data_IF_774131463870
#
_entry.id   IF_774131463870
#
_cell.length_a   1.000
_cell.length_b   1.000
_cell.length_c   1.000
_cell.angle_alpha   90.00
_cell.angle_beta   90.00
_cell.angle_gamma   90.00
#
_symmetry.space_group_name_H-M   'P 1'
#
loop_
_entity.id
_entity.type
_entity.pdbx_description
1 polymer ?
#
# COMPACT_ATOMS: atom_id res chain seq x y z
N UNK A 1 13.49 18.16 -5.30
CA UNK A 1 13.17 18.70 -4.44
C UNK A 1 11.35 18.82 -4.07
N UNK A 2 10.79 17.94 -3.65
CA UNK A 2 9.40 17.87 -2.74
C UNK A 2 8.94 18.98 -2.12
N UNK A 3 8.31 19.62 -3.35
CA UNK A 3 7.32 21.28 -3.02
C UNK A 3 6.52 20.96 -1.81
N UNK A 4 6.36 21.90 -1.10
CA UNK A 4 5.21 22.07 -0.16
C UNK A 4 3.71 21.79 -0.67
N UNK A 5 3.80 21.97 -2.08
CA UNK A 5 2.31 21.48 -2.47
C UNK A 5 2.45 19.92 -2.40
N UNK A 6 3.78 19.22 -2.63
CA UNK A 6 3.90 17.96 -2.82
C UNK A 6 3.46 16.96 -1.39
N UNK A 7 3.79 17.57 -0.75
CA UNK A 7 3.76 16.96 1.08
C UNK A 7 2.52 17.14 1.19
N UNK A 8 1.22 18.40 0.95
CA UNK A 8 0.22 18.13 1.26
C UNK A 8 -0.53 17.36 0.56
N UNK A 9 -0.34 17.35 -0.67
CA UNK A 9 -0.54 15.65 -1.66
C UNK A 9 -0.15 14.90 -0.89
N UNK A 10 0.81 14.09 -0.40
CA UNK A 10 1.25 13.15 0.02
C UNK A 10 0.99 12.39 1.31
N UNK A 11 -0.14 14.22 2.33
CA UNK A 11 -0.73 13.67 3.46
C UNK A 11 -2.08 13.36 3.18
N UNK A 12 -3.03 13.83 2.06
CA UNK A 12 -3.70 13.43 1.67
C UNK A 12 -3.46 12.09 1.30
N UNK A 13 -3.07 11.90 0.15
CA UNK A 13 -3.06 10.44 -0.13
C UNK A 13 -3.16 9.33 1.16
N UNK A 14 -2.20 9.66 2.22
CA UNK A 14 -2.12 8.84 3.55
C UNK A 14 -3.42 8.82 3.99
N UNK A 15 -3.87 9.80 4.26
CA UNK A 15 -5.22 10.08 4.88
C UNK A 15 -6.10 8.91 4.31
N UNK A 16 -6.12 9.04 2.74
CA UNK A 16 -7.30 8.50 2.03
C UNK A 16 -7.04 6.77 2.34
N UNK A 17 -5.75 6.50 2.63
CA UNK A 17 -5.36 5.12 2.77
C UNK A 17 -5.83 4.66 4.32
N UNK A 18 -5.83 5.79 5.16
CA UNK A 18 -6.18 5.19 6.42
C UNK A 18 -7.69 5.50 6.73
N UNK A 19 -8.20 6.23 5.87
CA UNK A 19 -9.94 6.44 5.82
C UNK A 19 -10.41 5.16 5.07
N UNK A 20 -10.02 4.91 3.54
CA UNK A 20 -10.27 3.67 3.21
C UNK A 20 -10.43 2.09 4.00
N UNK A 21 -8.74 2.00 4.85
CA UNK A 21 -9.07 0.77 5.31
C UNK A 21 -9.67 0.77 6.33
N UNK A 22 -9.86 1.75 6.96
CA UNK A 22 -10.88 1.64 8.56
C UNK A 22 -11.82 1.41 8.22
N UNK A 23 -13.09 2.17 7.19
CA UNK A 23 -14.23 2.09 6.81
C UNK A 23 -14.53 0.73 6.08
N UNK A 24 -13.50 0.07 5.12
CA UNK A 24 -14.12 -0.64 3.94
C UNK A 24 -13.56 -1.99 4.19
N UNK A 25 -11.83 -1.80 4.06
CA UNK A 25 -10.98 -2.82 4.69
C UNK A 25 -10.89 -3.60 5.97
N UNK A 26 -10.85 -3.44 7.16
CA UNK A 26 -10.52 -3.11 8.22
C UNK A 26 -11.82 -4.32 8.99
N UNK A 27 -12.93 -3.72 8.29
CA UNK A 27 -14.60 -4.30 8.89
C UNK A 27 -14.46 -6.11 8.15
N UNK A 28 -14.02 -6.37 7.17
CA UNK A 28 -13.87 -6.96 6.25
C UNK A 28 -12.81 -8.46 7.04
N UNK A 29 -11.89 -7.96 8.12
CA UNK A 29 -10.66 -8.45 8.07
C UNK A 29 -11.06 -9.72 8.99
N UNK A 30 -10.68 -10.75 8.73
CA UNK A 30 -11.02 -12.02 9.93
C UNK A 30 -9.48 -11.65 10.60
N UNK A 31 -10.17 -11.82 12.22
CA UNK A 31 -8.80 -12.20 13.03
C UNK A 31 -7.85 -13.32 12.82
N UNK A 32 -6.71 -12.41 12.48
CA UNK A 32 -5.42 -13.35 11.84
C UNK A 32 -4.67 -13.83 13.37
N UNK A 33 -3.56 -15.04 12.39
CA UNK A 33 -2.05 -14.74 13.57
C UNK A 33 -1.19 -13.48 13.75
N UNK A 34 -0.43 -13.23 14.68
CA UNK A 34 0.54 -12.24 14.79
C UNK A 34 1.11 -12.78 13.18
N UNK A 35 1.66 -11.47 13.08
CA UNK A 35 2.52 -11.29 11.67
C UNK A 35 3.70 -12.26 11.91
N UNK A 36 4.16 -12.75 10.74
CA UNK A 36 5.33 -13.49 10.88
C UNK A 36 6.46 -12.95 10.59
N UNK A 37 7.85 -12.56 10.56
CA UNK A 37 8.94 -11.89 9.91
C UNK A 37 9.26 -12.16 8.75
N UNK A 38 9.53 -11.31 8.33
CA UNK A 38 10.13 -10.98 6.94
C UNK A 38 11.47 -11.09 6.43
N UNK A 39 12.50 -10.97 5.27
CA UNK A 39 13.47 -10.55 5.12
C UNK A 39 14.46 -9.36 5.99
N UNK A 40 15.51 -9.81 6.06
CA UNK A 40 16.42 -8.67 6.94
C UNK A 40 16.29 -7.70 6.07
N UNK A 41 16.08 -6.19 6.37
CA UNK A 41 16.28 -4.97 5.72
C UNK A 41 17.65 -4.65 5.33
N UNK A 42 17.96 -3.85 4.37
CA UNK A 42 19.32 -3.00 3.92
C UNK A 42 19.66 -3.04 5.09
N UNK A 43 19.72 -1.71 5.61
CA UNK A 43 20.15 -1.87 7.44
C UNK A 43 21.20 -3.19 7.95
N UNK A 44 20.07 -4.50 8.30
CA UNK A 44 20.21 -5.57 8.34
C UNK A 44 20.89 -6.86 7.78
N UNK A 45 20.98 -6.97 6.26
CA UNK A 45 21.56 -7.63 5.54
C UNK A 45 22.90 -8.45 5.62
N UNK A 46 23.28 -9.09 5.27
CA UNK A 46 24.74 -9.56 5.01
C UNK A 46 25.86 -8.34 3.91
N UNK A 47 25.23 -7.90 3.29
CA UNK A 47 25.94 -6.59 2.48
C UNK A 47 25.26 -5.20 2.85
N UNK A 48 25.53 -5.24 4.55
CA UNK A 48 24.91 -3.94 5.29
C UNK A 48 25.63 -2.27 4.45
N UNK A 49 25.12 -1.75 3.69
CA UNK A 49 25.55 -0.75 2.64
C UNK A 49 25.27 0.55 3.66
N UNK A 50 26.07 1.01 4.42
CA UNK A 50 26.17 2.14 5.16
C UNK A 50 24.26 2.16 6.18
N UNK A 51 24.99 3.13 6.89
CA UNK A 51 23.72 3.23 7.93
C UNK A 51 22.74 3.92 7.28
N UNK A 52 21.94 3.89 6.64
CA UNK A 52 20.67 4.31 6.28
C UNK A 52 19.62 4.71 7.67
N UNK A 53 19.00 5.79 7.29
CA UNK A 53 18.21 6.36 8.07
C UNK A 53 16.95 5.67 8.99
N UNK A 54 17.37 5.38 10.17
CA UNK A 54 16.35 4.22 10.93
C UNK A 54 15.24 4.92 10.74
N UNK A 55 14.17 3.83 11.08
CA UNK A 55 12.51 3.99 11.60
C UNK A 55 12.41 5.26 12.51
N UNK A 56 13.06 4.82 14.00
CA UNK A 56 13.27 5.76 14.46
C UNK A 56 14.02 7.19 14.26
N UNK A 57 14.86 7.25 13.31
CA UNK A 57 14.87 8.86 12.94
C UNK A 57 13.63 9.55 12.24
N UNK A 58 13.11 8.73 11.47
CA UNK A 58 12.25 9.94 10.68
C UNK A 58 10.84 9.41 11.06
N UNK A 59 9.69 8.23 11.75
CA UNK A 59 8.62 7.82 11.55
C UNK A 59 8.20 8.55 12.81
N UNK A 60 8.71 8.39 13.80
CA UNK A 60 7.81 9.03 15.42
C UNK A 60 6.88 10.23 14.76
N UNK A 61 7.11 11.32 14.35
CA UNK A 61 6.64 12.49 14.11
C UNK A 61 6.04 12.53 12.59
N UNK A 62 5.89 11.39 11.70
CA UNK A 62 5.79 11.33 10.41
C UNK A 62 4.50 10.92 9.91
N UNK A 63 3.46 11.44 9.11
CA UNK A 63 2.21 11.04 8.77
C UNK A 63 2.87 9.14 7.66
N UNK A 64 3.59 9.24 7.70
CA UNK A 64 4.09 7.86 7.18
C UNK A 64 3.43 6.69 7.92
N UNK A 65 4.30 7.09 9.59
CA UNK A 65 4.01 5.78 10.54
C UNK A 65 2.38 5.16 10.39
N UNK A 66 1.64 5.90 9.66
CA UNK A 66 0.17 5.61 9.76
C UNK A 66 0.30 4.23 8.50
N UNK A 67 1.17 4.06 7.65
CA UNK A 67 1.02 3.09 6.75
C UNK A 67 1.66 1.92 7.34
N UNK A 68 2.64 2.28 9.04
CA UNK A 68 2.60 0.47 9.17
C UNK A 68 1.54 -0.08 10.07
N UNK A 69 0.92 1.26 11.08
CA UNK A 69 -0.54 0.82 11.48
C UNK A 69 -1.73 0.13 11.13
N UNK A 70 -1.57 0.86 9.75
CA UNK A 70 -2.37 0.20 8.13
C UNK A 70 -1.81 -1.58 8.14
N UNK A 71 -0.60 -1.39 8.12
CA UNK A 71 -0.06 -2.75 7.67
C UNK A 71 -0.31 -3.65 9.12
N UNK A 72 -0.16 -3.24 10.19
CA UNK A 72 -0.22 -4.21 11.40
C UNK A 72 -1.48 -4.71 11.58
N UNK A 73 -2.75 -4.27 10.88
CA UNK A 73 -3.81 -4.81 10.69
C UNK A 73 -3.98 -6.22 9.81
N UNK A 74 -3.09 -6.25 8.66
CA UNK A 74 -2.83 -7.12 7.70
C UNK A 74 -1.79 -8.02 8.27
N UNK A 75 -2.26 -9.20 9.45
CA UNK A 75 -0.74 -10.09 9.42
C UNK A 75 -0.57 -11.30 8.63
N UNK A 76 -1.47 -11.55 7.38
CA UNK A 76 -1.09 -12.69 6.31
C UNK A 76 -0.01 -11.94 5.64
N UNK A 77 0.34 -10.79 5.40
CA UNK A 77 0.94 -9.97 4.65
C UNK A 77 1.96 -8.96 4.90
N UNK A 78 1.33 -8.73 6.23
CA UNK A 78 2.44 -7.90 7.23
C UNK A 78 4.13 -8.52 7.09
N UNK A 79 4.70 -8.02 6.87
CA UNK A 79 6.00 -8.72 7.26
C UNK A 79 7.49 -8.27 7.34
N UNK A 80 7.56 -7.89 9.08
CA UNK A 80 8.27 -6.63 9.52
C UNK A 80 9.85 -7.49 9.16
N UNK A 81 10.60 -6.78 9.04
CA UNK A 81 12.17 -7.11 9.33
C UNK A 81 11.98 -7.59 10.73
N UNK A 82 13.03 -8.31 11.27
CA UNK A 82 13.12 -9.40 11.90
C UNK A 82 13.97 -9.17 13.63
N UNK A 83 14.68 -7.91 13.06
CA UNK A 83 15.76 -7.03 13.90
C UNK A 83 14.99 -6.40 14.52
N UNK A 84 15.46 -5.91 15.85
CA UNK A 84 15.64 -4.17 16.67
C UNK A 84 14.01 -3.51 15.90
N UNK A 85 13.27 -3.31 16.13
CA UNK A 85 12.10 -2.35 15.39
C UNK A 85 12.74 -0.98 15.87
N UNK A 86 12.95 -0.19 14.68
CA UNK A 86 13.27 1.11 14.83
C UNK A 86 15.26 1.58 14.31
N UNK A 87 15.65 0.61 14.37
CA UNK A 87 17.30 0.61 13.64
C UNK A 87 16.79 0.59 12.07
N UNK A 88 15.59 -0.45 11.67
CA UNK A 88 15.28 -0.87 10.58
C UNK A 88 15.32 0.61 9.48
N UNK A 89 15.71 -0.12 7.90
CA UNK A 89 15.93 1.42 7.03
C UNK A 89 14.72 1.58 7.12
N UNK A 90 14.20 3.14 7.50
CA UNK A 90 13.19 3.56 6.94
C UNK A 90 11.90 3.40 5.69
N UNK A 91 12.85 3.49 4.49
CA UNK A 91 12.25 3.15 3.48
C UNK A 91 12.19 1.61 2.93
N UNK A 92 12.31 0.79 3.58
CA UNK A 92 12.52 -0.58 3.61
C UNK A 92 11.11 -0.98 4.04
N UNK A 93 11.22 -0.33 5.70
CA UNK A 93 9.98 -0.28 6.28
C UNK A 93 8.91 0.06 5.23
N UNK A 94 8.92 1.23 5.12
CA UNK A 94 7.60 1.84 4.28
C UNK A 94 7.06 0.89 2.94
N UNK A 95 8.40 0.54 1.98
CA UNK A 95 7.74 -0.17 0.96
C UNK A 95 7.14 -1.81 1.47
N UNK A 96 8.02 -2.53 2.81
CA UNK A 96 7.25 -3.43 3.32
C UNK A 96 5.63 -3.05 3.88
N UNK A 97 5.45 -1.97 4.26
CA UNK A 97 4.26 -1.80 4.72
C UNK A 97 3.29 -1.00 3.39
N UNK A 98 3.38 -0.82 2.63
CA UNK A 98 2.77 -0.12 0.98
C UNK A 98 2.84 -1.63 0.46
N UNK A 99 3.52 -3.20 0.62
CA UNK A 99 3.31 -4.14 -0.15
C UNK A 99 2.35 -4.59 0.55
N UNK A 100 2.20 -5.23 1.85
CA UNK A 100 1.20 -5.72 2.65
C UNK A 100 -0.17 -4.83 2.66
N UNK A 101 -0.08 -3.43 2.61
CA UNK A 101 -1.57 -2.60 2.00
C UNK A 101 -2.25 -3.48 1.06
N UNK A 102 -1.61 -3.11 0.02
CA UNK A 102 -1.82 -3.40 -1.12
C UNK A 102 -2.21 -4.83 -1.46
N UNK A 103 -1.18 -5.75 -1.27
CA UNK A 103 -1.86 -7.01 -1.09
C UNK A 103 -3.10 -7.70 0.09
N UNK A 104 -2.70 -7.03 0.91
CA UNK A 104 -4.19 -7.32 1.89
C UNK A 104 -5.53 -6.57 1.41
N UNK A 105 -5.37 -5.56 0.96
CA UNK A 105 -6.74 -5.02 0.16
C UNK A 105 -7.29 -5.45 -0.80
N UNK A 106 -6.37 -5.93 -1.74
CA UNK A 106 -6.84 -7.10 -3.27
C UNK A 106 -7.35 -8.56 -2.54
N UNK A 107 -7.10 -9.14 -1.31
CA UNK A 107 -7.29 -10.02 -1.03
C UNK A 107 -8.71 -9.84 -0.23
N UNK A 108 -9.10 -8.82 0.35
CA UNK A 108 -10.56 -8.15 1.13
C UNK A 108 -11.17 -8.30 0.26
N UNK A 109 -10.91 -7.11 -0.91
CA UNK A 109 -12.04 -6.68 -1.86
C UNK A 109 -11.81 -7.85 -2.46
N UNK A 110 -11.09 -9.04 -3.13
CA UNK A 110 -11.63 -10.15 -3.91
C UNK A 110 -12.57 -10.84 -3.25
N UNK A 111 -12.31 -11.44 -1.86
CA UNK A 111 -13.20 -12.19 -0.94
C UNK A 111 -14.41 -11.49 -0.64
N UNK A 112 -14.54 -9.93 -0.07
CA UNK A 112 -15.86 -9.63 0.31
C UNK A 112 -16.36 -9.66 -1.21
N UNK A 113 -16.53 -9.08 -2.54
CA UNK A 113 -16.92 -9.07 -3.79
C UNK A 113 -17.26 -10.67 -4.39
N UNK A 114 -16.97 -12.05 -3.54
CA UNK A 114 -17.60 -12.97 -3.64
C UNK A 114 -16.68 -14.04 -4.99
N UNK A 115 -15.73 -13.32 -4.95
CA UNK A 115 -14.70 -13.61 -6.72
C UNK A 115 -14.38 -14.85 -5.74
N UNK A 116 -13.66 -15.89 -6.48
CA UNK A 116 -12.43 -17.10 -6.06
C UNK A 116 -11.26 -16.19 -5.57
N UNK A 117 -10.61 -16.87 -4.71
CA UNK A 117 -9.71 -15.94 -3.46
C UNK A 117 -8.27 -15.66 -4.50
N UNK A 118 -7.92 -14.01 -4.06
CA UNK A 118 -7.14 -13.49 -4.70
C UNK A 118 -5.90 -14.51 -5.23
N UNK A 119 -5.64 -14.30 -6.43
CA UNK A 119 -3.97 -15.53 -6.78
C UNK A 119 -3.49 -14.86 -6.33
N UNK A 120 -2.22 -15.51 -5.84
CA UNK A 120 -0.97 -15.26 -5.30
C UNK A 120 -0.28 -14.48 -5.97
N UNK A 121 -0.37 -14.54 -7.32
CA UNK A 121 0.22 -13.42 -8.67
C UNK A 121 -0.56 -12.41 -8.63
N UNK A 122 -1.82 -11.79 -8.47
CA UNK A 122 -2.07 -10.64 -7.98
C UNK A 122 -1.86 -9.96 -7.13
N UNK A 123 -1.90 -10.51 -5.71
CA UNK A 123 -1.30 -10.26 -4.42
C UNK A 123 0.10 -9.69 -4.26
N UNK A 124 0.94 -10.47 -5.16
CA UNK A 124 2.31 -9.92 -5.15
C UNK A 124 2.75 -9.13 -5.72
N UNK A 125 1.52 -8.75 -7.67
CA UNK A 125 1.65 -7.52 -8.31
C UNK A 125 1.42 -6.52 -7.74
N UNK A 126 0.34 -6.59 -7.01
CA UNK A 126 -0.15 -5.31 -6.09
C UNK A 126 0.46 -4.98 -5.14
N UNK A 127 1.11 -6.01 -4.36
CA UNK A 127 2.17 -5.61 -3.24
C UNK A 127 3.69 -5.10 -3.62
N UNK A 128 4.58 -5.34 -4.93
CA UNK A 128 5.27 -4.91 -5.40
C UNK A 128 5.10 -3.43 -6.14
N UNK A 129 4.14 -3.18 -7.07
CA UNK A 129 3.59 -1.89 -7.30
C UNK A 129 3.58 -0.96 -6.25
N UNK A 130 2.90 -1.44 -5.40
CA UNK A 130 2.92 -0.72 -4.07
C UNK A 130 3.81 0.06 -3.33
N UNK A 131 4.95 -1.12 -3.09
CA UNK A 131 6.15 -1.50 -2.36
C UNK A 131 7.09 0.20 -3.32
N UNK A 132 7.26 0.00 -4.40
CA UNK A 132 7.97 1.02 -5.27
C UNK A 132 7.28 1.99 -5.59
N UNK A 133 6.04 2.30 -5.69
CA UNK A 133 5.71 3.66 -5.87
C UNK A 133 5.79 4.70 -4.37
N UNK A 134 5.21 3.91 -3.54
CA UNK A 134 5.08 4.60 -2.02
C UNK A 134 6.77 4.68 -1.59
N UNK A 135 7.52 3.69 -1.83
CA UNK A 135 8.84 3.64 -1.20
C UNK A 135 9.97 4.60 -1.46
N UNK A 136 9.66 4.80 -2.82
CA UNK A 136 10.27 5.76 -4.11
C UNK A 136 9.78 7.32 -3.62
N UNK A 137 8.50 7.57 -3.53
CA UNK A 137 8.01 8.56 -2.94
C UNK A 137 8.54 9.38 -1.52
N UNK A 138 8.63 8.46 -0.80
CA UNK A 138 9.11 8.61 0.74
C UNK A 138 10.54 8.75 0.45
N UNK A 139 11.42 7.51 -0.13
CA UNK A 139 13.07 7.57 -0.42
C UNK A 139 13.05 9.29 -0.81
N UNK A 140 12.53 9.75 -1.77
CA UNK A 140 12.67 11.34 -2.49
C UNK A 140 12.57 12.17 -1.23
N UNK A 141 11.38 12.40 -0.67
CA UNK A 141 10.84 13.08 0.27
C UNK A 141 11.80 13.38 1.46
N UNK A 142 12.28 12.09 2.00
CA UNK A 142 13.13 12.31 3.14
C UNK A 142 14.94 12.11 2.64
N UNK A 143 15.31 12.01 1.28
CA UNK A 143 16.58 12.22 1.21
C UNK A 143 16.90 10.87 1.39
N UNK A 144 16.24 9.40 1.24
CA UNK A 144 16.69 8.40 1.97
C UNK A 144 16.66 7.56 1.04
N UNK A 145 17.72 7.31 -0.15
CA UNK A 145 18.51 6.16 -1.15
C UNK A 145 18.49 4.69 -0.66
N UNK A 146 17.94 3.68 -0.96
CA UNK A 146 17.50 2.29 -0.97
C UNK A 146 17.64 1.41 -1.84
N UNK A 147 18.83 0.50 -1.66
CA UNK A 147 18.96 -0.14 -3.23
C UNK A 147 17.81 -1.04 -3.45
N UNK A 148 17.38 -1.65 -2.13
CA UNK A 148 16.20 -2.58 -2.38
C UNK A 148 15.33 -2.25 -2.87
N UNK A 149 14.51 -0.47 -3.17
CA UNK A 149 14.20 -0.20 -4.31
C UNK A 149 14.42 -0.41 -5.52
N UNK A 150 15.61 -0.57 -6.29
CA UNK A 150 15.90 -0.84 -7.50
C UNK A 150 15.79 -2.17 -7.42
N UNK A 151 15.73 -3.14 -7.04
CA UNK A 151 15.24 -4.45 -6.98
C UNK A 151 13.70 -4.85 -7.09
N UNK A 152 12.62 -3.55 -7.24
CA UNK A 152 11.27 -4.00 -7.41
C UNK A 152 11.47 -3.14 -8.80
N UNK A 153 11.89 -2.89 -9.02
CA UNK A 153 12.11 -1.78 -10.70
C UNK A 153 12.10 -3.00 -11.68
N UNK A 154 12.78 -3.93 -11.74
CA UNK A 154 13.18 -4.88 -12.45
C UNK A 154 11.73 -5.80 -12.47
N UNK A 155 11.16 -6.04 -11.28
CA UNK A 155 9.94 -6.82 -10.97
C UNK A 155 8.71 -6.11 -11.72
N UNK A 156 8.56 -4.44 -11.67
CA UNK A 156 7.36 -3.80 -12.32
C UNK A 156 7.49 -3.44 -13.66
N UNK A 157 9.05 -4.10 -14.52
CA UNK A 157 9.15 -4.27 -15.75
C UNK A 157 8.30 -5.85 -16.29
N UNK A 158 8.34 -6.75 -15.69
CA UNK A 158 7.46 -7.83 -15.98
C UNK A 158 6.23 -7.20 -15.82
N UNK A 159 5.49 -6.83 -17.12
CA UNK A 159 4.38 -6.12 -17.51
C UNK A 159 3.18 -7.36 -17.23
N UNK A 160 2.77 -7.62 -15.93
CA UNK A 160 1.47 -7.92 -15.46
C UNK A 160 0.37 -6.64 -15.41
N UNK A 161 -0.89 -6.71 -16.06
CA UNK A 161 -1.68 -5.60 -15.93
C UNK A 161 -2.52 -5.25 -14.40
N UNK A 162 -2.00 -4.49 -13.89
CA UNK A 162 -2.52 -4.19 -12.37
C UNK A 162 -4.02 -3.70 -12.38
N UNK A 163 -4.74 -4.23 -11.48
CA UNK A 163 -5.91 -4.28 -11.18
C UNK A 163 -6.35 -2.50 -11.25
N UNK A 164 -7.78 -2.08 -12.48
CA UNK A 164 -8.00 -0.88 -12.79
C UNK A 164 -9.16 -0.65 -11.04
N UNK A 165 -9.79 0.57 -11.03
CA UNK A 165 -10.66 1.03 -9.77
C UNK A 165 -11.81 0.07 -10.45
N UNK A 166 -12.00 -0.14 -11.20
CA UNK A 166 -13.25 -1.04 -12.45
C UNK A 166 -13.26 -2.36 -11.73
N UNK A 167 -12.38 -2.81 -11.68
CA UNK A 167 -11.84 -4.10 -10.57
C UNK A 167 -11.79 -4.34 -9.11
N UNK A 168 -10.69 -3.55 -8.97
CA UNK A 168 -10.46 -3.59 -7.39
C UNK A 168 -10.77 -1.79 -6.99
N UNK A 169 -11.98 -1.30 -6.91
CA UNK A 169 -11.94 0.31 -6.13
C UNK A 169 -10.80 0.45 -5.58
N UNK A 170 -10.77 0.01 -4.60
CA UNK A 170 -9.94 0.39 -3.31
C UNK A 170 -8.73 0.00 -3.89
N UNK A 171 -8.09 -1.07 -4.28
CA UNK A 171 -6.41 -1.51 -4.61
C UNK A 171 -6.48 -0.67 -5.52
N UNK A 172 -7.33 -0.46 -6.73
CA UNK A 172 -6.73 0.17 -8.32
C UNK A 172 -6.82 1.21 -7.73
N UNK A 173 -7.73 2.67 -7.36
CA UNK A 173 -7.62 3.68 -6.53
C UNK A 173 -5.76 3.65 -5.81
N UNK A 174 -5.37 3.23 -5.01
CA UNK A 174 -4.60 3.06 -4.31
C UNK A 174 -3.35 3.07 -5.21
N UNK A 175 -3.46 2.18 -6.21
CA UNK A 175 -2.09 2.07 -7.28
C UNK A 175 -2.42 3.08 -7.90
N UNK A 176 -3.29 3.65 -8.75
CA UNK A 176 -3.18 4.69 -9.44
C UNK A 176 -2.96 5.93 -9.05
N UNK A 177 -3.33 6.40 -7.78
CA UNK A 177 -3.17 7.88 -7.29
C UNK A 177 -1.78 7.73 -6.96
N UNK A 178 -1.31 6.87 -6.48
CA UNK A 178 0.83 6.48 -6.49
C UNK A 178 1.66 6.74 -7.50
N UNK A 179 0.84 6.07 -8.29
CA UNK A 179 1.66 6.31 -9.65
C UNK A 179 1.81 7.98 -10.54
N UNK A 180 0.62 8.04 -9.99
CA UNK A 180 0.20 9.81 -10.77
C UNK A 180 -0.89 10.72 -9.83
N UNK A 181 0.04 11.15 -8.70
CA UNK A 181 -1.28 11.95 -7.89
C UNK A 181 -2.61 13.31 -8.77
N UNK A 182 -2.05 13.43 -9.84
CA UNK A 182 -2.28 14.17 -10.92
C UNK A 182 -3.75 13.68 -11.70
N UNK A 183 -3.61 12.32 -11.92
CA UNK A 183 -4.49 11.69 -12.64
C UNK A 183 -6.21 11.89 -12.08
N UNK A 184 -6.90 12.67 -13.12
CA UNK A 184 -8.27 12.94 -12.75
C UNK A 184 -9.15 11.77 -13.14
N UNK A 185 -9.69 11.07 -12.35
CA UNK A 185 -10.02 9.97 -12.30
C UNK A 185 -11.49 10.54 -12.80
N UNK A 186 -12.21 10.29 -13.86
CA UNK A 186 -13.02 10.79 -14.57
C UNK A 186 -14.77 10.64 -13.63
N UNK A 187 -14.31 9.99 -12.61
CA UNK A 187 -15.12 9.98 -11.67
C UNK A 187 -14.04 9.07 -10.31
N UNK A 188 -13.47 9.68 -9.42
CA UNK A 188 -13.02 9.50 -7.98
C UNK A 188 -13.84 8.10 -7.65
N UNK A 189 -12.65 7.22 -6.65
CA UNK A 189 -13.70 5.95 -6.56
C UNK A 189 -14.63 6.97 -5.25
N UNK A 190 -13.65 7.92 -4.27
CA UNK A 190 -14.14 8.25 -3.30
C UNK A 190 -15.83 9.25 -3.40
N UNK A 191 -16.16 9.77 -4.71
CA UNK A 191 -17.21 10.40 -5.11
C UNK A 191 -18.57 9.27 -4.91
N UNK A 192 -18.00 8.06 -4.99
CA UNK A 192 -19.73 7.53 -4.94
C UNK A 192 -19.23 5.77 -3.95
N UNK A 193 -18.39 6.06 -3.23
CA UNK A 193 -18.27 5.55 -1.93
C UNK A 193 -18.71 6.19 -0.59
N UNK A 194 -19.04 7.42 -0.78
CA UNK A 194 -19.87 7.89 0.36
C UNK A 194 -21.15 7.32 0.36
N UNK A 195 -21.31 6.66 -0.60
CA UNK A 195 -22.96 5.95 -0.20
C UNK A 195 -22.88 4.83 0.39
N UNK A 196 -21.56 4.44 0.27
CA UNK A 196 -21.36 2.81 1.28
C UNK A 196 -20.55 2.31 2.60
N UNK A 197 -21.75 1.83 3.00
CA UNK A 197 -21.10 1.26 4.01
C UNK A 197 -20.15 0.33 4.20
N UNK A 198 -19.71 -0.54 3.44
CA UNK A 198 -18.70 -2.05 3.51
C UNK A 198 -18.56 -2.59 2.01
N UNK A 199 -18.00 -3.63 1.80
CA UNK A 199 -17.56 -3.89 0.46
C UNK A 199 -18.51 -4.98 -0.44
N UNK A 200 -19.68 -4.85 0.13
CA UNK A 200 -20.95 -5.29 0.28
C UNK A 200 -21.62 -4.27 -1.19
N UNK A 201 -21.60 -3.47 -0.24
CA UNK A 201 -22.10 -1.78 -0.98
C UNK A 201 -21.36 -1.20 -1.93
N UNK A 202 -20.26 -2.06 -1.70
CA UNK A 202 -18.96 -1.07 -3.09
C UNK A 202 -19.25 -2.20 -4.41
N UNK A 203 -19.60 -3.12 -4.08
CA UNK A 203 -19.47 -4.25 -4.73
C UNK A 203 -20.83 -4.10 -5.61
N UNK A 204 -22.09 -3.45 -5.27
CA UNK A 204 -23.48 -3.43 -6.03
C UNK A 204 -23.35 -2.17 -6.69
N UNK A 205 -22.51 -1.04 -6.04
CA UNK A 205 -22.24 0.15 -6.85
C UNK A 205 -21.28 0.03 -8.69
N UNK A 206 -19.88 -0.93 -8.32
CA UNK A 206 -19.66 -1.03 -8.93
C UNK A 206 -20.32 -2.32 -10.52
N UNK A 207 -21.17 -3.11 -9.93
CA UNK A 207 -22.08 -3.92 -10.88
C UNK A 207 -23.08 -3.27 -11.44
N UNK A 208 -23.58 -2.05 -10.73
CA UNK A 208 -24.75 -0.62 -11.60
C UNK A 208 -24.19 0.42 -12.83
N UNK A 209 -23.10 0.30 -12.31
CA UNK A 209 -21.71 1.07 -13.34
C UNK A 209 -21.60 0.42 -14.30
N UNK A 210 -21.42 -1.30 -14.40
CA UNK A 210 -20.83 -1.97 -15.25
C UNK A 210 -22.42 -2.28 -16.33
N UNK A 211 -23.44 -1.99 -16.04
CA UNK A 211 -24.50 -2.56 -16.33
C UNK A 211 -25.44 -1.19 -16.70
N UNK A 212 -24.89 -0.28 -17.06
CA UNK A 212 -25.58 1.08 -17.80
C UNK A 212 -26.72 1.52 -17.13
N UNK A 213 -27.02 0.86 -15.88
CA UNK A 213 -28.31 1.87 -15.59
C UNK A 213 -28.36 3.02 -14.88
#
# INVERSE_FOLDING_TARGET
MISAADTQTVHQLLGRIVYFHALFIEPALQPGPRPEPGPACCNHGSAAHGLRRAVDELLPDSAWAALGDVAATLPDHHRPCPSATGACCATCYIASASAAVAAGWAQAECRGYRRKDATETLLRVCGNAAAVRLGRVFAVQHETPCPTLNGFDEVLAMREALPGPEQLPLTGELLALWADPTVTTRQPVASWLNHCTGLDDVRRALDTRRTGT
#
